data_IF_855171814733
#
_entry.id   IF_855171814733
#
_cell.length_a   1.000
_cell.length_b   1.000
_cell.length_c   1.000
_cell.angle_alpha   90.00
_cell.angle_beta   90.00
_cell.angle_gamma   90.00
#
_symmetry.space_group_name_H-M   'P 1'
#
loop_
_entity.id
_entity.type
_entity.pdbx_description
1 polymer ?
#
# COMPACT_ATOMS: atom_id res chain seq x y z
N UNK A 1 -6.81 -9.89 0.38
CA UNK A 1 -6.74 -9.78 1.99
C UNK A 1 -6.06 -10.75 2.15
N UNK A 2 -5.68 -11.91 1.41
CA UNK A 2 -4.84 -13.05 2.12
C UNK A 2 -3.19 -12.47 1.69
N UNK A 3 -3.15 -11.45 1.24
CA UNK A 3 -1.39 -11.47 0.37
C UNK A 3 -1.09 -10.48 1.93
N UNK A 4 -2.08 -9.91 2.51
CA UNK A 4 -1.68 -8.87 3.77
C UNK A 4 -1.26 -10.36 4.66
N UNK A 5 -1.64 -10.62 4.78
CA UNK A 5 -1.22 -11.68 6.12
C UNK A 5 -0.43 -13.00 5.58
N UNK A 6 0.93 -12.69 4.93
CA UNK A 6 1.85 -13.24 4.10
C UNK A 6 1.36 -14.91 4.19
N UNK A 7 0.67 -15.32 3.48
CA UNK A 7 -0.23 -16.75 3.51
C UNK A 7 0.22 -17.36 2.25
N UNK A 8 0.45 -16.12 1.52
CA UNK A 8 0.34 -16.90 0.10
C UNK A 8 1.80 -16.72 -0.20
N UNK A 9 1.87 -18.16 -0.94
CA UNK A 9 3.67 -18.30 -1.71
C UNK A 9 3.21 -17.66 -3.41
N UNK A 10 3.73 -16.65 -3.50
CA UNK A 10 3.58 -15.81 -5.13
C UNK A 10 4.51 -16.22 -6.10
N UNK A 11 5.27 -17.70 -5.67
CA UNK A 11 5.47 -17.89 -7.34
C UNK A 11 4.52 -19.37 -7.34
N UNK A 12 4.22 -20.31 -6.48
CA UNK A 12 2.61 -21.02 -6.45
C UNK A 12 1.88 -20.57 -6.79
N UNK A 13 1.14 -19.25 -6.39
CA UNK A 13 -0.20 -18.75 -6.55
C UNK A 13 -0.79 -19.41 -5.81
N UNK A 14 -0.49 -19.96 -4.74
CA UNK A 14 -1.46 -21.13 -3.61
C UNK A 14 -1.10 -20.55 -2.22
N UNK A 15 -2.25 -21.04 -1.09
CA UNK A 15 -1.84 -21.03 0.24
C UNK A 15 -0.12 -21.21 0.17
N UNK A 16 -0.07 -21.01 1.08
CA UNK A 16 1.64 -21.65 1.83
C UNK A 16 1.61 -22.88 2.94
N UNK A 17 2.23 -24.02 2.69
CA UNK A 17 1.74 -24.86 3.49
C UNK A 17 2.75 -24.60 4.59
N UNK A 18 3.89 -24.07 4.17
CA UNK A 18 5.10 -23.81 5.46
C UNK A 18 4.22 -23.02 6.22
N UNK A 19 3.93 -21.52 5.78
CA UNK A 19 3.21 -20.91 6.74
C UNK A 19 1.84 -21.15 7.27
N UNK A 20 1.34 -22.29 6.78
CA UNK A 20 -0.12 -23.01 7.36
C UNK A 20 0.01 -23.80 8.60
N UNK A 21 1.08 -25.01 8.17
CA UNK A 21 1.57 -25.72 8.95
C UNK A 21 2.33 -24.80 10.32
N UNK A 22 2.89 -23.46 10.19
CA UNK A 22 3.68 -23.10 11.35
C UNK A 22 2.63 -22.29 12.36
N UNK A 23 1.57 -21.77 11.60
CA UNK A 23 0.19 -20.95 12.33
C UNK A 23 -0.67 -22.66 13.03
N UNK A 24 -0.76 -23.31 12.60
CA UNK A 24 -1.22 -24.74 12.80
C UNK A 24 -3.06 -24.69 12.22
N UNK A 25 -3.08 -24.23 11.36
CA UNK A 25 -4.16 -23.94 10.48
C UNK A 25 -4.29 -25.19 9.39
N UNK A 26 -5.44 -25.99 9.37
CA UNK A 26 -5.73 -26.72 8.32
C UNK A 26 -5.74 -26.14 6.67
N UNK A 27 -4.97 -26.36 5.51
CA UNK A 27 -5.52 -25.96 4.21
C UNK A 27 -6.79 -25.59 3.97
N UNK A 28 -7.49 -26.85 4.57
CA UNK A 28 -8.95 -27.44 4.18
C UNK A 28 -9.68 -26.13 5.03
N UNK A 29 -9.12 -24.96 5.61
CA UNK A 29 -10.17 -23.95 6.10
C UNK A 29 -10.14 -22.76 5.28
N UNK A 30 -9.25 -23.11 3.92
CA UNK A 30 -9.62 -21.88 2.65
C UNK A 30 -9.89 -22.44 1.60
N UNK A 31 -10.52 -21.99 0.76
CA UNK A 31 -10.58 -21.94 -0.58
C UNK A 31 -9.56 -21.71 -1.65
N UNK A 32 -9.43 -21.98 -2.44
CA UNK A 32 -8.50 -22.21 -3.49
C UNK A 32 -7.93 -20.99 -3.55
N UNK A 33 -7.09 -19.77 -3.67
CA UNK A 33 -7.36 -18.04 -4.34
C UNK A 33 -7.56 -18.17 -5.74
N UNK A 34 -8.81 -17.39 -5.79
CA UNK A 34 -8.72 -17.20 -7.00
C UNK A 34 -8.18 -16.07 -8.22
N UNK A 35 -7.97 -15.86 -9.37
CA UNK A 35 -7.78 -15.14 -10.16
C UNK A 35 -8.69 -13.42 -9.96
N UNK A 36 -7.83 -12.65 -9.88
CA UNK A 36 -9.22 -11.21 -10.54
C UNK A 36 -9.50 -11.38 -11.39
N UNK A 37 -10.46 -10.72 -11.53
CA UNK A 37 -11.57 -11.09 -12.72
C UNK A 37 -12.01 -12.39 -13.10
N UNK A 38 -12.35 -13.30 -12.29
CA UNK A 38 -12.69 -14.34 -12.12
C UNK A 38 -14.44 -14.38 -12.12
N UNK A 39 -15.17 -14.52 -12.53
CA UNK A 39 -16.88 -14.91 -12.32
C UNK A 39 -16.81 -16.25 -11.16
N UNK A 40 -17.67 -15.15 -9.63
CA UNK A 40 -17.84 -16.44 -8.96
C UNK A 40 -19.33 -17.13 -8.61
N UNK A 41 -19.98 -16.52 -9.95
CA UNK A 41 -21.59 -16.63 -9.83
C UNK A 41 -22.19 -15.35 -9.78
N UNK A 42 -23.37 -15.73 -9.70
CA UNK A 42 -24.59 -14.57 -9.86
C UNK A 42 -25.18 -13.86 -8.69
N UNK A 43 -25.42 -12.59 -8.56
CA UNK A 43 -26.07 -11.75 -7.82
C UNK A 43 -27.64 -12.72 -7.22
N UNK A 44 -27.36 -12.78 -6.09
CA UNK A 44 -29.04 -13.59 -5.58
C UNK A 44 -29.80 -12.69 -4.94
N UNK A 45 -29.80 -11.31 -4.88
CA UNK A 45 -30.73 -9.66 -4.49
C UNK A 45 -31.56 -9.68 -6.03
N UNK A 46 -32.94 -9.51 -5.72
CA UNK A 46 -33.86 -9.76 -6.79
C UNK A 46 -33.51 -8.25 -7.54
N UNK A 47 -33.10 -7.46 -7.05
CA UNK A 47 -32.73 -5.97 -7.51
C UNK A 47 -31.59 -5.91 -8.62
N UNK A 48 -30.72 -7.02 -8.36
CA UNK A 48 -29.57 -7.27 -8.75
C UNK A 48 -29.80 -8.49 -9.52
N UNK A 49 -30.42 -9.19 -9.99
CA UNK A 49 -30.53 -10.76 -10.26
C UNK A 49 -29.84 -10.79 -11.88
N UNK A 50 -29.19 -11.91 -12.38
CA UNK A 50 -28.16 -12.02 -13.15
C UNK A 50 -27.00 -11.19 -13.88
N UNK A 51 -26.38 -10.70 -12.71
CA UNK A 51 -25.54 -9.94 -12.84
C UNK A 51 -24.37 -10.59 -12.36
N UNK A 52 -23.12 -10.76 -13.09
CA UNK A 52 -22.19 -11.54 -12.31
C UNK A 52 -21.36 -11.04 -11.15
N UNK A 53 -20.79 -12.15 -10.17
CA UNK A 53 -20.12 -11.66 -9.13
C UNK A 53 -18.77 -11.54 -9.60
N UNK A 54 -18.18 -10.72 -9.53
CA UNK A 54 -16.49 -10.52 -10.25
C UNK A 54 -16.00 -10.40 -9.38
N UNK A 55 -14.88 -11.13 -9.21
CA UNK A 55 -13.75 -11.36 -7.68
C UNK A 55 -12.78 -9.77 -8.13
N UNK A 56 -12.78 -9.34 -7.23
CA UNK A 56 -11.76 -7.88 -7.49
C UNK A 56 -10.35 -7.98 -7.36
N UNK A 57 -9.41 -7.45 -7.34
CA UNK A 57 -8.33 -7.18 -6.69
C UNK A 57 -8.45 -6.95 -5.15
N UNK A 58 -7.85 -8.00 -4.10
CA UNK A 58 -8.18 -8.35 -3.25
C UNK A 58 -8.56 -7.05 -1.62
N UNK A 59 -7.85 -6.12 -1.85
CA UNK A 59 -8.03 -5.14 -1.36
C UNK A 59 -7.79 -3.40 -2.07
N UNK A 60 -8.07 -2.14 -1.66
CA UNK A 60 -8.38 -1.35 -2.18
C UNK A 60 -6.98 -0.56 -2.86
N UNK A 61 -5.22 -0.75 -2.32
CA UNK A 61 -4.35 -0.62 -3.25
C UNK A 61 -4.12 -1.47 -4.12
N UNK A 62 -4.21 -2.61 -3.95
CA UNK A 62 -4.59 -3.42 -5.32
C UNK A 62 -5.19 -2.89 -6.48
N UNK A 63 -6.45 -3.10 -6.03
CA UNK A 63 -7.56 -2.29 -7.44
C UNK A 63 -7.22 -0.85 -7.76
N UNK A 64 -6.41 -0.04 -7.08
CA UNK A 64 -5.86 1.19 -7.51
C UNK A 64 -4.70 1.11 -8.61
N UNK A 65 -3.66 0.00 -8.12
CA UNK A 65 -3.05 -0.38 -9.00
C UNK A 65 -3.23 -0.84 -10.17
N UNK A 66 -4.50 -1.88 -10.58
CA UNK A 66 -4.93 -2.31 -11.31
C UNK A 66 -5.63 -1.54 -12.43
N UNK A 67 -6.59 -0.35 -11.73
CA UNK A 67 -7.07 0.23 -12.24
C UNK A 67 -6.21 2.15 -12.57
N UNK A 68 -4.93 1.79 -12.53
CA UNK A 68 -3.98 3.14 -12.60
C UNK A 68 -4.25 2.94 -14.42
N UNK A 69 -4.76 4.01 -15.00
CA UNK A 69 -4.58 4.08 -16.37
C UNK A 69 -2.60 4.73 -16.29
N UNK A 70 -2.45 3.81 -17.09
CA UNK A 70 -0.80 3.78 -17.34
C UNK A 70 -0.54 3.66 -18.55
N UNK A 71 0.20 4.29 -19.45
CA UNK A 71 0.50 4.34 -20.59
C UNK A 71 1.36 3.23 -21.25
N UNK A 72 2.23 2.96 -20.17
CA UNK A 72 3.25 1.64 -20.46
C UNK A 72 3.82 1.17 -19.12
N UNK A 73 2.88 -0.39 -18.51
CA UNK A 73 2.56 -0.79 -17.42
C UNK A 73 4.65 -1.19 -17.12
N UNK A 74 5.42 -1.81 -17.77
CA UNK A 74 6.61 -2.38 -17.61
C UNK A 74 7.44 -0.99 -17.23
N UNK A 75 7.08 -0.03 -17.60
CA UNK A 75 7.77 1.51 -17.39
C UNK A 75 7.15 2.70 -16.28
N UNK A 76 6.06 2.30 -15.91
CA UNK A 76 5.46 2.74 -15.20
C UNK A 76 5.62 2.41 -13.45
N UNK A 77 6.03 3.80 -12.40
CA UNK A 77 6.33 3.54 -11.28
C UNK A 77 4.90 3.74 -10.31
N UNK A 78 4.27 3.28 -9.75
CA UNK A 78 3.05 3.57 -8.96
C UNK A 78 3.09 4.46 -7.56
N UNK A 79 2.14 4.90 -7.25
CA UNK A 79 2.30 5.77 -5.89
C UNK A 79 0.79 5.86 -5.50
N UNK A 80 0.58 4.82 -4.79
CA UNK A 80 -0.56 4.93 -4.04
C UNK A 80 -0.32 6.04 -2.96
N UNK A 81 -0.59 6.92 -2.80
CA UNK A 81 -0.70 7.96 -1.19
C UNK A 81 -2.33 8.40 -0.34
N UNK A 82 -1.98 7.37 0.36
CA UNK A 82 -2.72 7.63 1.72
C UNK A 82 -2.67 7.58 3.02
N UNK A 83 -3.06 7.21 3.75
CA UNK A 83 -2.36 7.19 5.19
C UNK A 83 -1.31 6.69 4.98
N UNK A 84 -0.92 5.44 4.73
CA UNK A 84 0.21 4.80 4.09
C UNK A 84 0.22 5.22 2.63
N UNK A 85 1.75 5.02 2.05
CA UNK A 85 2.16 5.32 0.88
C UNK A 85 2.75 4.16 -0.34
N UNK A 86 2.21 3.39 -0.65
CA UNK A 86 2.69 2.15 -1.13
C UNK A 86 3.14 2.85 -2.60
N UNK A 87 4.48 2.60 -2.56
CA UNK A 87 5.42 3.38 -3.98
C UNK A 87 5.62 1.27 -4.58
N UNK A 88 5.73 0.92 -5.81
CA UNK A 88 6.16 -0.02 -6.57
C UNK A 88 5.82 -0.02 -8.06
N UNK A 89 5.87 -1.59 -8.52
CA UNK A 89 5.60 -1.81 -10.00
C UNK A 89 4.96 -2.74 -10.07
N UNK A 90 4.29 -2.90 -10.82
CA UNK A 90 3.57 -4.14 -11.11
C UNK A 90 4.06 -4.88 -12.47
N UNK A 91 4.47 -5.97 -12.75
CA UNK A 91 4.79 -6.83 -13.54
C UNK A 91 5.10 -8.11 -13.66
N UNK A 92 5.09 -9.20 -14.91
CA UNK A 92 5.03 -10.55 -14.83
C UNK A 92 7.06 -10.78 -14.39
N UNK A 93 6.94 -12.17 -13.54
CA UNK A 93 7.76 -12.78 -13.69
C UNK A 93 9.04 -12.07 -12.16
N UNK A 94 8.22 -11.07 -11.26
CA UNK A 94 9.09 -10.40 -10.60
C UNK A 94 9.30 -11.51 -9.68
N UNK A 95 10.35 -11.84 -8.53
CA UNK A 95 9.85 -12.86 -7.57
C UNK A 95 11.02 -12.38 -6.62
N UNK A 96 11.02 -12.95 -5.10
CA UNK A 96 11.32 -12.62 -4.00
C UNK A 96 12.67 -12.83 -4.28
N UNK A 97 13.66 -11.71 -3.75
CA UNK A 97 14.98 -11.68 -3.51
C UNK A 97 15.56 -11.31 -1.87
N UNK A 98 16.83 -11.99 -1.90
CA UNK A 98 17.08 -11.31 -0.16
C UNK A 98 17.24 -9.87 -0.29
N UNK A 99 17.39 -9.43 -1.72
CA UNK A 99 18.11 -7.91 -1.32
C UNK A 99 16.55 -7.11 -0.99
N UNK A 100 15.05 -7.58 -2.26
CA UNK A 100 14.09 -7.16 -1.73
C UNK A 100 13.43 -7.40 0.00
N UNK A 101 14.26 -8.21 0.32
CA UNK A 101 13.96 -8.66 1.79
C UNK A 101 14.12 -7.53 2.76
N UNK A 102 15.76 -7.78 2.27
CA UNK A 102 16.92 -6.35 3.04
C UNK A 102 15.97 -4.59 2.96
N UNK A 103 15.28 -4.53 1.51
CA UNK A 103 14.95 -3.50 1.43
C UNK A 103 13.46 -3.25 1.93
N UNK A 104 12.98 -4.31 2.72
CA UNK A 104 11.61 -4.40 3.14
C UNK A 104 10.47 -4.39 1.77
N UNK A 105 10.89 -4.74 0.68
CA UNK A 105 10.32 -4.45 -0.45
C UNK A 105 9.14 -6.15 -0.64
N UNK A 106 7.95 -5.84 -0.36
CA UNK A 106 6.91 -6.71 -0.71
C UNK A 106 6.75 -7.11 -1.89
N UNK A 107 6.08 -8.49 -2.24
CA UNK A 107 5.65 -9.31 -3.33
C UNK A 107 3.94 -9.83 -3.42
N UNK A 108 3.04 -9.03 -4.16
CA UNK A 108 1.81 -9.14 -4.15
C UNK A 108 1.26 -9.70 -5.20
N UNK A 109 0.29 -10.72 -5.20
CA UNK A 109 -0.07 -11.32 -6.25
C UNK A 109 -0.78 -9.96 -7.28
N UNK A 110 -0.98 -9.33 -8.54
CA UNK A 110 -1.56 -8.59 -9.24
C UNK A 110 -2.76 -9.23 -10.15
N UNK A 111 -3.16 -8.42 -10.82
CA UNK A 111 -4.21 -9.03 -11.98
C UNK A 111 -3.52 -9.39 -12.89
N UNK A 112 -4.01 -10.47 -13.85
CA UNK A 112 -3.45 -11.18 -15.27
C UNK A 112 -2.03 -11.69 -15.14
N UNK A 113 -2.10 -12.44 -14.05
CA UNK A 113 -1.05 -13.18 -13.64
C UNK A 113 0.28 -12.04 -13.23
N UNK A 114 0.39 -10.84 -13.13
CA UNK A 114 1.40 -9.87 -12.46
C UNK A 114 1.70 -10.42 -10.94
N UNK A 115 2.84 -9.52 -10.35
CA UNK A 115 3.11 -9.76 -9.14
C UNK A 115 3.59 -7.71 -8.61
N UNK A 116 2.81 -7.38 -7.94
CA UNK A 116 3.22 -6.22 -7.47
C UNK A 116 4.73 -6.27 -6.48
N UNK A 117 5.06 -5.27 -7.09
CA UNK A 117 6.74 -5.04 -6.16
C UNK A 117 6.49 -4.03 -5.40
N UNK A 118 6.30 -3.77 -4.22
CA UNK A 118 6.36 -2.45 -3.76
C UNK A 118 7.01 -2.34 -2.21
N UNK A 119 7.60 -0.84 -1.97
CA UNK A 119 7.24 -0.85 -0.19
C UNK A 119 6.14 -0.05 0.16
N UNK A 120 5.67 -0.53 1.57
CA UNK A 120 5.01 0.56 2.22
C UNK A 120 5.52 1.52 3.16
N UNK A 121 5.36 2.52 2.91
CA UNK A 121 6.05 3.69 3.97
C UNK A 121 4.93 4.59 4.80
N UNK A 122 5.39 5.24 5.63
CA UNK A 122 4.57 6.29 6.51
C UNK A 122 4.15 7.36 5.24
N UNK A 123 2.58 7.69 4.72
CA UNK A 123 2.02 8.49 4.43
C UNK A 123 1.69 9.67 4.67
N UNK A 124 0.19 10.27 4.54
CA UNK A 124 -0.38 11.39 5.09
C UNK A 124 -0.61 10.94 6.40
N UNK A 125 -0.29 10.00 6.91
CA UNK A 125 -0.22 9.91 8.21
C UNK A 125 0.53 10.74 9.33
N UNK A 126 1.73 11.14 8.92
CA UNK A 126 2.98 11.79 9.57
C UNK A 126 2.35 13.33 9.21
N UNK A 127 1.38 13.73 8.17
CA UNK A 127 1.09 15.10 8.36
C UNK A 127 -0.15 14.72 9.11
N UNK A 128 -0.98 14.13 8.84
CA UNK A 128 -2.18 14.19 10.16
C UNK A 128 -1.64 14.11 11.83
N UNK A 129 -0.45 13.33 12.02
CA UNK A 129 0.31 13.78 12.78
C UNK A 129 0.65 15.13 13.44
N UNK A 130 1.64 15.80 12.42
CA UNK A 130 1.78 17.25 12.70
C UNK A 130 0.24 18.17 12.80
N UNK A 131 -0.52 17.76 12.13
CA UNK A 131 -2.13 18.85 12.25
C UNK A 131 -2.44 18.77 13.93
N UNK A 132 -2.56 17.75 13.99
CA UNK A 132 -2.90 17.24 15.39
C UNK A 132 -1.77 18.25 16.59
N UNK A 133 -0.79 17.94 16.44
CA UNK A 133 0.36 18.79 16.66
C UNK A 133 0.14 20.33 17.23
N UNK A 134 -0.11 20.44 15.86
CA UNK A 134 -0.13 22.18 15.56
C UNK A 134 -1.70 22.56 16.22
N UNK A 135 -3.07 21.56 16.31
CA UNK A 135 -3.68 21.84 17.03
C UNK A 135 -3.60 21.93 18.43
N UNK A 136 -2.84 21.19 18.71
CA UNK A 136 -2.70 21.51 20.64
C UNK A 136 -2.09 22.80 20.85
N UNK A 137 -1.04 23.06 20.39
CA UNK A 137 -0.83 24.47 20.16
C UNK A 137 -0.83 25.48 19.83
N UNK A 138 -2.18 25.78 18.73
CA UNK A 138 -2.64 26.78 18.31
C UNK A 138 -3.66 26.55 18.73
N UNK A 139 -4.27 25.90 18.98
CA UNK A 139 -6.18 25.55 19.39
C UNK A 139 -6.55 25.38 17.96
N UNK A 140 -5.84 25.28 17.25
CA UNK A 140 -7.04 24.40 15.78
C UNK A 140 -5.84 23.83 15.01
N UNK A 141 -6.85 22.37 14.01
CA UNK A 141 -6.28 22.19 13.12
C UNK A 141 -6.00 22.88 11.74
N UNK A 142 -4.57 22.99 11.15
CA UNK A 142 -4.98 23.70 10.02
C UNK A 142 -5.37 23.16 8.89
N UNK A 143 -6.00 23.83 8.17
CA UNK A 143 -6.67 23.20 6.98
C UNK A 143 -5.84 22.62 5.98
N UNK A 144 -6.46 21.58 5.34
CA UNK A 144 -5.51 20.75 4.26
C UNK A 144 -5.10 21.47 3.19
N UNK A 145 -5.91 22.25 2.66
CA UNK A 145 -6.36 23.11 1.19
C UNK A 145 -5.04 23.95 2.02
N UNK A 146 -5.25 24.81 2.81
CA UNK A 146 -3.94 25.84 3.28
C UNK A 146 -2.38 25.09 3.35
N UNK A 147 -2.32 23.95 3.80
CA UNK A 147 -1.55 23.34 3.75
C UNK A 147 -0.65 22.50 2.42
N UNK A 148 -1.43 22.71 1.64
CA UNK A 148 -1.26 22.16 0.06
C UNK A 148 -1.27 23.67 -0.34
N UNK A 149 -1.42 24.57 -0.31
CA UNK A 149 -1.02 25.91 -1.05
C UNK A 149 0.23 25.97 -0.19
N UNK A 150 0.74 26.06 1.25
CA UNK A 150 1.54 26.62 1.34
C UNK A 150 2.79 26.01 0.50
N UNK A 151 3.02 24.44 0.88
CA UNK A 151 3.66 23.31 0.16
C UNK A 151 3.81 23.93 -1.32
N UNK A 152 3.04 24.27 -2.48
CA UNK A 152 3.49 24.28 -3.55
C UNK A 152 4.18 26.18 -3.72
N UNK A 153 3.88 26.73 -2.45
CA UNK A 153 4.63 27.73 -2.32
C UNK A 153 6.01 27.88 -2.46
N UNK A 154 6.65 26.59 -1.49
CA UNK A 154 7.60 26.17 -0.65
C UNK A 154 8.45 25.57 -1.97
N UNK A 155 10.21 26.01 -2.26
CA UNK A 155 10.98 25.85 -2.82
C UNK A 155 11.09 24.15 -2.96
N UNK A 156 10.69 23.71 -4.53
CA UNK A 156 10.97 22.26 -4.72
C UNK A 156 12.10 21.32 -4.55
N UNK A 157 11.94 20.11 -3.47
CA UNK A 157 13.03 19.70 -3.20
C UNK A 157 13.96 20.57 -1.95
N UNK A 158 13.40 21.16 -0.78
CA UNK A 158 14.38 22.27 -0.41
C UNK A 158 14.70 21.52 0.76
N UNK A 159 13.81 20.28 1.31
CA UNK A 159 14.72 18.81 2.09
C UNK A 159 13.77 18.14 2.11
N UNK A 160 14.56 16.62 2.42
CA UNK A 160 13.52 15.93 2.46
C UNK A 160 14.20 14.74 3.91
N UNK A 161 13.54 13.93 4.52
CA UNK A 161 13.68 12.90 5.40
C UNK A 161 12.96 11.74 4.97
N UNK A 162 13.39 10.73 5.80
CA UNK A 162 13.34 9.17 5.90
C UNK A 162 11.71 8.94 6.50
N UNK A 163 11.32 8.51 5.91
CA UNK A 163 9.93 8.64 5.97
C UNK A 163 9.55 7.67 6.78
N UNK A 164 10.46 5.83 7.00
CA UNK A 164 10.75 5.09 7.71
C UNK A 164 11.90 5.07 9.05
N UNK A 165 12.34 6.34 9.56
CA UNK A 165 13.09 6.00 10.58
C UNK A 165 12.09 6.08 11.65
N UNK A 166 12.83 4.70 12.83
CA UNK A 166 11.85 4.47 13.82
C UNK A 166 11.66 4.90 14.93
N UNK A 167 11.99 6.38 14.82
CA UNK A 167 11.57 7.56 15.88
C UNK A 167 10.19 7.83 15.29
N UNK A 168 9.97 7.94 14.14
CA UNK A 168 8.35 8.40 13.25
C UNK A 168 7.32 7.56 13.43
N UNK A 169 7.83 6.45 13.78
CA UNK A 169 6.57 5.42 13.74
C UNK A 169 5.96 5.05 15.32
N UNK A 170 5.68 5.85 15.49
CA UNK A 170 5.27 6.71 17.47
C UNK A 170 4.22 7.82 17.16
N UNK A 171 2.90 7.54 17.39
CA UNK A 171 1.70 8.46 17.54
C UNK A 171 2.20 9.68 18.51
N UNK A 172 2.02 11.19 18.34
CA UNK A 172 2.92 12.08 18.62
C UNK A 172 3.95 12.65 17.90
N UNK A 173 3.97 12.43 17.08
CA UNK A 173 4.99 13.39 16.31
C UNK A 173 4.18 14.75 15.77
N UNK A 174 5.15 15.43 16.06
CA UNK A 174 5.37 16.87 15.57
C UNK A 174 6.12 17.49 14.32
N UNK A 175 5.32 18.32 13.61
CA UNK A 175 6.66 19.40 12.87
C UNK A 175 7.90 19.35 13.46
N UNK A 176 8.25 19.63 14.73
CA UNK A 176 10.15 19.67 15.06
C UNK A 176 10.12 18.52 15.26
N UNK A 177 9.40 17.23 15.36
CA UNK A 177 10.05 15.66 15.33
C UNK A 177 10.72 15.63 14.27
N UNK A 178 10.06 16.09 13.29
CA UNK A 178 10.24 15.79 11.24
C UNK A 178 11.11 16.43 11.07
N UNK A 179 11.26 17.93 11.85
CA UNK A 179 12.42 18.99 11.44
C UNK A 179 14.01 18.26 11.79
N UNK A 180 13.97 17.62 13.24
CA UNK A 180 14.70 16.97 13.61
C UNK A 180 15.83 15.57 12.13
N UNK A 181 14.72 15.34 11.38
CA UNK A 181 15.57 14.52 10.82
C UNK A 181 15.77 14.90 8.99
N UNK A 182 15.23 16.23 9.04
CA UNK A 182 15.39 17.16 7.76
C UNK A 182 16.97 16.77 7.03
N UNK A 183 17.01 16.26 6.22
CA UNK A 183 18.38 16.75 5.02
C UNK A 183 18.44 17.83 4.27
N UNK A 184 19.03 18.57 4.08
CA UNK A 184 18.90 20.30 3.02
C UNK A 184 19.68 19.05 1.91
N UNK A 185 18.86 19.58 1.07
CA UNK A 185 19.14 19.01 -0.61
C UNK A 185 20.02 20.63 -1.00
N UNK A 186 21.22 20.50 -0.82
CA UNK A 186 21.68 21.34 -1.53
C UNK A 186 21.83 21.16 -2.88
#
# INVERSE_FOLDING_TARGET
ATEQVAMIDVRARQWSPFVLDALAVPASAFLPPDEPGSIRGEALDLRLRGLPLIGVATHDTASAFAGTPVADRDRALILSLGTWALIGVEAIGLTPTERSRELNVTHELGVDGTVRFLRNVSGMWLLEECRRAWALEDGAEPPVPDLLAAAMAAPAMAAVFDVDHPSLAAPGQSAESLSAHLVGTT
#
